data_IF_863724551181
#
_entry.id   IF_863724551181
#
_cell.length_a   1.000
_cell.length_b   1.000
_cell.length_c   1.000
_cell.angle_alpha   90.00
_cell.angle_beta   90.00
_cell.angle_gamma   90.00
#
_symmetry.space_group_name_H-M   'P 1'
#
loop_
_entity.id
_entity.type
_entity.pdbx_description
1 polymer ?
#
# COMPACT_ATOMS: atom_id res chain seq x y z
N UNK A 1 5.73 1.38 6.92
CA UNK A 1 5.36 -0.06 5.86
C UNK A 1 5.87 -1.24 6.16
N UNK A 2 5.10 -2.22 6.55
CA UNK A 2 5.71 -3.64 5.97
C UNK A 2 5.92 -4.37 4.58
N UNK A 3 6.44 -4.92 4.04
CA UNK A 3 6.99 -5.47 3.22
C UNK A 3 7.23 -7.05 3.35
N UNK A 4 5.97 -7.69 2.65
CA UNK A 4 6.03 -9.40 2.70
C UNK A 4 6.22 -10.14 1.37
N UNK A 5 6.99 -10.86 1.32
CA UNK A 5 6.96 -11.50 0.15
C UNK A 5 5.98 -12.38 -0.16
N UNK A 6 5.71 -12.24 -1.98
CA UNK A 6 5.10 -13.42 -2.37
C UNK A 6 5.63 -14.00 -3.65
N UNK A 7 6.55 -14.69 -3.69
CA UNK A 7 7.09 -14.88 -4.94
C UNK A 7 6.54 -15.94 -5.77
N UNK A 8 5.49 -15.64 -6.71
CA UNK A 8 4.64 -16.78 -7.50
C UNK A 8 5.79 -17.31 -8.50
N UNK A 9 6.34 -18.29 -7.61
CA UNK A 9 7.39 -18.90 -8.66
C UNK A 9 7.15 -20.24 -10.15
N UNK A 10 5.72 -20.22 -9.97
CA UNK A 10 4.67 -20.98 -10.82
C UNK A 10 5.16 -20.54 -12.79
N UNK A 11 4.65 -19.14 -12.26
CA UNK A 11 5.02 -18.22 -13.85
C UNK A 11 6.05 -17.11 -13.65
N UNK A 12 6.98 -17.54 -12.76
CA UNK A 12 8.05 -16.02 -12.54
C UNK A 12 9.57 -17.24 -12.12
N UNK A 13 10.30 -17.98 -12.95
CA UNK A 13 11.60 -18.12 -12.13
C UNK A 13 12.76 -17.60 -11.38
N UNK A 14 12.55 -16.38 -11.65
CA UNK A 14 13.45 -15.05 -10.85
C UNK A 14 12.72 -14.80 -10.08
N UNK A 15 11.40 -15.34 -9.47
CA UNK A 15 10.73 -14.56 -8.28
C UNK A 15 11.32 -14.60 -7.17
N UNK A 16 12.05 -16.14 -6.78
CA UNK A 16 11.99 -15.74 -5.48
C UNK A 16 13.68 -15.64 -4.98
N UNK A 17 14.58 -15.49 -6.21
CA UNK A 17 15.99 -15.39 -5.85
C UNK A 17 15.87 -13.41 -6.05
N UNK A 18 15.64 -12.95 -6.98
CA UNK A 18 14.78 -11.24 -6.59
C UNK A 18 14.30 -11.08 -5.12
N UNK A 19 13.63 -11.75 -4.48
CA UNK A 19 13.17 -11.72 -3.39
C UNK A 19 13.89 -12.24 -2.36
N UNK A 20 15.14 -12.99 -2.33
CA UNK A 20 16.56 -12.90 -1.36
C UNK A 20 17.41 -11.93 -1.70
N UNK A 21 17.46 -11.36 -2.54
CA UNK A 21 18.41 -10.21 -3.71
C UNK A 21 17.90 -8.87 -2.28
N UNK A 22 16.79 -9.17 -2.22
CA UNK A 22 16.10 -7.35 -1.41
C UNK A 22 16.39 -7.92 0.15
N UNK A 23 15.96 -8.78 0.55
CA UNK A 23 16.57 -9.37 1.75
C UNK A 23 18.54 -9.04 2.26
N UNK A 24 18.91 -9.78 1.27
CA UNK A 24 20.54 -9.70 1.36
C UNK A 24 21.01 -8.29 1.24
N UNK A 25 20.71 -7.36 0.75
CA UNK A 25 20.56 -6.16 0.12
C UNK A 25 19.95 -5.72 1.86
N UNK A 26 19.40 -5.62 2.29
CA UNK A 26 18.46 -5.27 3.60
C UNK A 26 19.38 -5.91 4.99
N UNK A 27 20.33 -6.74 4.70
CA UNK A 27 20.89 -7.33 5.82
C UNK A 27 22.41 -6.38 5.52
N UNK A 28 22.47 -6.04 4.71
CA UNK A 28 23.48 -4.66 4.75
C UNK A 28 23.02 -2.99 4.58
N UNK A 29 21.49 -2.70 4.89
CA UNK A 29 21.23 -1.68 5.05
C UNK A 29 20.01 -0.92 4.04
N UNK A 30 20.43 -1.76 2.78
CA UNK A 30 20.02 -1.34 1.11
C UNK A 30 18.46 -2.11 0.98
N UNK A 31 17.70 -2.34 1.81
CA UNK A 31 16.71 -3.53 1.37
C UNK A 31 16.13 -2.60 0.38
N UNK A 32 15.17 -1.35 0.65
CA UNK A 32 14.67 -0.12 -0.55
C UNK A 32 15.09 0.14 -1.43
N UNK A 33 16.69 0.53 -1.53
CA UNK A 33 17.74 1.02 -2.88
C UNK A 33 17.52 -0.67 -4.02
N UNK A 34 17.87 -1.45 -3.37
CA UNK A 34 17.88 -3.17 -3.93
C UNK A 34 16.18 -3.03 -4.65
N UNK A 35 15.29 -2.92 -3.78
CA UNK A 35 13.60 -3.42 -4.09
C UNK A 35 13.35 -2.03 -5.11
N UNK A 36 14.14 -1.28 -5.17
CA UNK A 36 13.76 0.16 -6.38
C UNK A 36 14.69 -0.46 -7.54
N UNK A 37 15.58 -0.80 -7.54
CA UNK A 37 16.80 -1.00 -8.72
C UNK A 37 15.94 -2.01 -9.33
N UNK A 38 15.57 -3.77 -8.78
CA UNK A 38 14.92 -4.71 -9.16
C UNK A 38 13.39 -3.75 -10.12
N UNK A 39 12.51 -3.34 -9.24
CA UNK A 39 11.55 -2.40 -10.01
C UNK A 39 11.82 -1.85 -11.27
N UNK A 40 12.68 -1.05 -11.21
CA UNK A 40 12.88 -0.15 -12.21
C UNK A 40 13.94 -0.52 -13.29
N UNK A 41 15.04 -2.27 -13.67
CA UNK A 41 15.37 -2.43 -13.96
C UNK A 41 14.77 -4.12 -14.28
N UNK A 42 13.40 -3.88 -14.28
CA UNK A 42 12.86 -5.61 -14.86
C UNK A 42 13.19 -6.16 -15.68
N UNK A 43 12.84 -5.41 -16.95
CA UNK A 43 13.44 -5.47 -18.71
C UNK A 43 14.87 -6.60 -18.69
N UNK A 44 15.75 -5.91 -18.18
CA UNK A 44 16.93 -6.05 -17.67
C UNK A 44 17.02 -7.92 -17.17
N UNK A 45 16.99 -7.49 -16.01
CA UNK A 45 17.31 -8.62 -15.38
C UNK A 45 15.91 -10.12 -15.66
N UNK A 46 15.06 -9.96 -15.82
CA UNK A 46 14.31 -11.33 -16.45
C UNK A 46 15.12 -11.40 -17.50
N UNK A 47 15.79 -11.13 -18.38
CA UNK A 47 16.41 -11.32 -19.51
C UNK A 47 17.95 -12.08 -19.99
N UNK A 48 17.99 -11.89 -18.49
CA UNK A 48 19.70 -12.20 -17.72
C UNK A 48 19.53 -13.83 -17.79
N UNK A 49 20.24 -14.28 -18.46
CA UNK A 49 21.36 -15.72 -18.44
C UNK A 49 22.01 -16.09 -16.96
N UNK A 50 22.32 -14.71 -16.28
CA UNK A 50 23.27 -15.24 -15.30
C UNK A 50 22.47 -14.01 -14.29
N UNK A 51 21.23 -14.42 -13.69
CA UNK A 51 20.92 -13.08 -12.69
C UNK A 51 21.36 -13.12 -11.44
N UNK A 52 22.46 -14.10 -10.87
CA UNK A 52 22.57 -13.77 -9.94
C UNK A 52 23.88 -13.00 -9.97
N UNK A 53 24.60 -13.27 -11.25
CA UNK A 53 25.97 -12.06 -11.53
C UNK A 53 24.94 -10.29 -11.68
N UNK A 54 24.12 -10.62 -12.69
CA UNK A 54 23.23 -9.40 -12.23
C UNK A 54 22.81 -8.54 -11.19
N UNK A 55 22.57 -9.69 -10.38
CA UNK A 55 22.15 -8.72 -8.82
C UNK A 55 23.03 -8.31 -8.15
N UNK A 56 24.07 -9.06 -8.58
CA UNK A 56 25.73 -8.83 -7.50
C UNK A 56 26.29 -7.42 -8.16
N UNK A 57 25.99 -7.13 -9.43
CA UNK A 57 26.22 -5.76 -10.22
C UNK A 57 25.80 -4.66 -9.87
N UNK A 58 24.15 -5.15 -9.66
CA UNK A 58 23.41 -4.40 -8.70
C UNK A 58 23.70 -4.12 -7.55
N UNK A 59 24.08 -4.98 -6.60
CA UNK A 59 24.37 -4.74 -5.23
C UNK A 59 25.87 -3.84 -4.99
N UNK A 60 26.40 -3.82 -6.05
CA UNK A 60 27.82 -2.91 -5.68
C UNK A 60 27.46 -1.54 -6.70
N UNK A 61 26.40 -1.04 -7.39
CA UNK A 61 26.41 -0.05 -7.44
C UNK A 61 25.59 0.71 -6.93
N UNK A 62 25.23 0.10 -6.10
CA UNK A 62 24.19 0.44 -4.72
C UNK A 62 25.26 1.03 -3.47
N UNK A 63 26.52 0.22 -3.58
CA UNK A 63 27.23 0.69 -2.99
C UNK A 63 27.59 -0.57 -1.66
N UNK A 64 27.25 -2.09 -1.52
CA UNK A 64 27.11 -3.09 -1.40
C UNK A 64 28.30 -3.78 -1.36
N UNK A 65 28.71 -4.74 0.17
CA UNK A 65 29.48 -5.91 -0.59
C UNK A 65 29.12 -6.29 -1.25
N UNK A 66 29.33 -6.38 -2.57
CA UNK A 66 29.33 -7.55 -3.51
C UNK A 66 29.35 -9.18 -2.96
N UNK A 67 30.75 -9.25 -2.80
CA UNK A 67 30.79 -10.76 -2.18
C UNK A 67 30.59 -11.13 -1.29
N UNK A 68 30.17 -10.68 -0.30
CA UNK A 68 29.10 -11.03 0.77
C UNK A 68 27.78 -11.29 0.29
N UNK A 69 27.31 -10.32 -0.94
CA UNK A 69 26.00 -10.40 -1.30
C UNK A 69 25.80 -11.68 -2.02
N UNK A 70 27.24 -12.23 -2.97
CA UNK A 70 27.15 -13.27 -3.97
C UNK A 70 26.63 -14.11 -3.07
N UNK A 71 27.82 -14.59 -1.87
CA UNK A 71 27.48 -15.31 -1.16
C UNK A 71 26.35 -15.83 -0.77
N UNK A 72 25.55 -14.35 -0.32
CA UNK A 72 24.21 -14.41 0.49
C UNK A 72 23.01 -15.57 -0.10
N UNK A 73 23.20 -15.22 -2.04
CA UNK A 73 22.12 -15.40 -2.52
C UNK A 73 22.78 -17.34 -2.88
N UNK A 74 24.23 -17.18 -3.40
CA UNK A 74 24.30 -18.96 -3.52
C UNK A 74 23.95 -19.40 -2.62
N UNK A 75 24.35 -19.19 -1.28
CA UNK A 75 23.86 -20.04 0.34
C UNK A 75 22.49 -20.43 0.04
N UNK A 76 21.68 -19.85 -0.76
CA UNK A 76 19.92 -19.36 -0.17
C UNK A 76 19.85 -18.54 1.32
N UNK A 77 20.44 -17.68 1.62
CA UNK A 77 20.54 -17.43 2.92
C UNK A 77 18.96 -16.63 3.73
N UNK A 78 18.65 -16.37 2.98
CA UNK A 78 17.03 -15.94 3.12
C UNK A 78 16.16 -16.38 2.24
N UNK A 79 16.37 -17.66 1.93
CA UNK A 79 14.56 -18.09 1.67
C UNK A 79 13.82 -18.68 1.92
N UNK A 80 14.89 -19.57 3.56
CA UNK A 80 13.42 -19.81 4.37
C UNK A 80 12.82 -18.36 5.04
N UNK A 81 13.53 -17.33 5.00
CA UNK A 81 12.42 -15.91 5.43
C UNK A 81 11.39 -15.85 4.14
N UNK A 82 11.67 -15.57 2.97
CA UNK A 82 10.84 -15.80 2.11
C UNK A 82 10.00 -16.41 2.24
N UNK A 83 10.13 -17.71 2.06
CA UNK A 83 9.05 -18.72 2.17
C UNK A 83 8.16 -18.51 3.49
N UNK A 84 8.65 -18.42 4.21
CA UNK A 84 7.54 -18.56 5.70
C UNK A 84 6.42 -17.47 5.52
N UNK A 85 7.13 -16.05 4.72
CA UNK A 85 6.06 -15.14 4.48
C UNK A 85 5.44 -15.62 3.60
N UNK A 86 5.88 -16.15 2.49
CA UNK A 86 4.97 -17.05 1.08
C UNK A 86 3.74 -17.82 1.93
N UNK A 87 4.06 -18.73 3.06
CA UNK A 87 3.41 -19.67 3.39
C UNK A 87 2.16 -18.58 4.45
N UNK A 88 2.90 -18.08 4.81
CA UNK A 88 1.51 -17.16 6.28
C UNK A 88 1.11 -16.28 5.06
N UNK A 89 1.05 -15.54 3.69
CA UNK A 89 0.06 -15.22 2.82
C UNK A 89 -0.72 -15.96 2.70
N UNK A 90 -0.76 -17.32 1.92
CA UNK A 90 -1.38 -18.42 1.49
C UNK A 90 -2.50 -18.54 2.24
N UNK A 91 -1.73 -19.34 3.79
CA UNK A 91 -2.28 -19.60 4.91
C UNK A 91 -3.57 -18.73 5.14
N UNK A 92 -3.32 -17.01 5.32
CA UNK A 92 -4.43 -16.27 5.67
C UNK A 92 -5.36 -15.83 4.12
N UNK A 93 -4.76 -16.93 2.74
CA UNK A 93 -5.97 -16.78 1.88
C UNK A 93 -5.91 -15.40 1.20
N UNK A 94 -4.67 -14.70 0.74
CA UNK A 94 -4.42 -13.60 -0.14
C UNK A 94 -4.26 -14.09 -1.08
N UNK A 95 -5.46 -13.05 -2.18
CA UNK A 95 -5.80 -13.95 -3.69
C UNK A 95 -4.30 -13.56 -4.83
N UNK A 96 -3.13 -13.23 -4.24
CA UNK A 96 -2.16 -12.50 -5.20
C UNK A 96 -1.56 -11.38 -4.56
N UNK A 97 -0.64 -11.24 -5.91
CA UNK A 97 0.43 -9.82 -6.14
C UNK A 97 -0.15 -8.75 -6.64
N UNK A 98 -0.30 -7.43 -6.78
CA UNK A 98 -0.16 -6.88 -5.02
C UNK A 98 -1.53 -7.36 -4.38
N UNK A 99 -1.03 -7.01 -3.05
CA UNK A 99 -2.13 -7.05 -2.09
C UNK A 99 -1.66 -6.01 -0.94
N UNK A 100 -2.68 -5.42 -0.73
CA UNK A 100 -2.18 -4.20 0.49
C UNK A 100 -3.27 -4.30 1.72
N UNK A 101 -2.70 -4.38 3.05
CA UNK A 101 -3.52 -4.15 4.18
C UNK A 101 -3.07 -2.81 4.59
N UNK A 102 -4.55 -2.07 4.98
CA UNK A 102 -4.21 -1.28 6.01
C UNK A 102 -5.08 -1.36 7.19
N UNK A 103 -4.09 -1.30 8.71
CA UNK A 103 -5.12 -1.32 9.80
C UNK A 103 -5.60 -2.89 9.67
N UNK A 104 -5.08 -3.64 9.43
CA UNK A 104 -5.62 -4.90 8.96
C UNK A 104 -6.93 -5.08 8.68
N UNK A 105 -7.22 -4.20 7.27
CA UNK A 105 -8.49 -4.27 6.74
C UNK A 105 -7.50 -4.79 4.97
N UNK A 106 -8.25 -5.53 4.21
CA UNK A 106 -7.92 -5.42 2.77
C UNK A 106 -8.21 -4.31 2.21
N UNK A 107 -7.09 -3.57 1.14
CA UNK A 107 -6.97 -2.62 -0.17
C UNK A 107 -8.10 -3.08 -0.74
N UNK A 108 -9.19 -2.79 -1.48
CA UNK A 108 -10.30 -2.73 -2.80
C UNK A 108 -9.08 -2.56 -4.08
N UNK A 109 -9.13 -3.71 -4.05
CA UNK A 109 -7.85 -4.21 -5.65
C UNK A 109 -8.97 -3.76 -6.79
N UNK A 110 -10.33 -2.92 -6.77
CA UNK A 110 -10.87 -2.64 -7.94
C UNK A 110 -9.49 -1.36 -8.93
N UNK A 111 -9.96 -1.91 -10.18
CA UNK A 111 -8.49 -2.52 -11.25
C UNK A 111 -7.66 -0.51 -11.51
N UNK A 112 -8.13 0.12 -10.43
CA UNK A 112 -7.14 1.31 -10.35
C UNK A 112 -6.52 1.82 -9.69
N UNK A 113 -6.87 1.69 -8.03
CA UNK A 113 -6.49 2.26 -6.62
C UNK A 113 -5.29 1.74 -6.36
N UNK A 114 -4.10 1.47 -6.90
CA UNK A 114 -2.66 1.31 -6.34
C UNK A 114 -1.95 3.21 -6.72
N UNK A 115 -3.09 3.95 -7.25
CA UNK A 115 -2.44 5.48 -7.52
C UNK A 115 -1.79 5.95 -6.30
N UNK A 116 -1.13 6.50 -6.21
CA UNK A 116 -0.73 7.58 -4.41
C UNK A 116 -1.74 8.10 -4.06
N UNK A 117 -2.43 9.01 -5.19
CA UNK A 117 -3.81 9.82 -5.15
C UNK A 117 -4.58 8.87 -4.22
N UNK A 118 -5.45 7.52 -4.33
CA UNK A 118 -6.43 7.09 -3.57
C UNK A 118 -5.91 6.48 -2.58
N UNK A 119 -4.67 6.57 -2.30
CA UNK A 119 -4.02 5.63 -0.92
C UNK A 119 -3.93 6.99 -0.18
N UNK A 120 -3.36 8.25 -0.52
CA UNK A 120 -3.73 9.89 0.23
C UNK A 120 -5.19 9.69 0.76
N UNK A 121 -6.09 9.70 0.11
CA UNK A 121 -7.34 10.09 0.13
C UNK A 121 -7.85 9.04 1.38
N UNK A 122 -7.46 7.68 1.36
CA UNK A 122 -8.15 6.85 2.28
C UNK A 122 -7.38 7.04 3.59
N UNK A 123 -6.04 6.82 3.65
CA UNK A 123 -5.12 7.32 4.58
C UNK A 123 -5.85 8.46 5.42
N UNK A 124 -6.27 9.39 4.54
CA UNK A 124 -6.77 11.01 5.00
C UNK A 124 -8.60 10.64 5.87
N UNK A 125 -9.39 9.38 5.36
CA UNK A 125 -10.37 8.77 5.73
C UNK A 125 -10.69 8.28 6.59
N UNK A 126 -9.27 7.33 7.16
CA UNK A 126 -9.15 6.57 7.74
C UNK A 126 -8.49 7.24 8.96
N UNK A 127 -8.20 8.27 9.05
CA UNK A 127 -7.73 9.67 10.25
C UNK A 127 -9.34 10.13 10.77
N UNK A 128 -9.91 10.34 9.59
CA UNK A 128 -11.20 11.04 9.58
C UNK A 128 -12.08 9.98 10.52
N UNK A 129 -12.14 8.82 10.90
CA UNK A 129 -12.92 8.13 11.36
C UNK A 129 -13.15 8.26 12.78
N UNK A 130 -12.12 9.04 13.79
CA UNK A 130 -11.94 9.35 15.27
C UNK A 130 -13.15 10.70 14.92
N UNK A 131 -13.19 11.16 13.99
CA UNK A 131 -14.10 12.56 14.07
C UNK A 131 -15.24 12.08 13.08
N UNK A 132 -15.73 11.33 12.53
CA UNK A 132 -16.61 10.63 12.50
C UNK A 132 -17.66 10.60 13.50
N UNK A 133 -18.99 11.03 12.94
CA UNK A 133 -20.47 10.94 13.89
C UNK A 133 -21.12 9.34 13.69
N UNK A 134 -21.16 8.89 14.68
CA UNK A 134 -21.34 7.13 15.03
C UNK A 134 -22.61 7.17 14.88
N UNK A 135 -23.60 7.65 14.80
CA UNK A 135 -25.24 8.10 14.55
C UNK A 135 -25.16 9.47 14.18
N UNK A 136 -26.32 9.88 13.13
CA UNK A 136 -26.24 11.35 12.95
C UNK A 136 -27.09 12.13 14.31
N UNK A 137 -26.62 13.55 15.01
CA UNK A 137 -26.82 13.83 16.16
C UNK A 137 -27.56 14.07 16.30
N UNK A 138 -28.81 13.89 17.59
CA UNK A 138 -29.88 14.01 17.83
C UNK A 138 -30.39 15.03 17.07
N UNK A 139 -31.58 15.29 16.16
CA UNK A 139 -31.87 16.38 15.26
C UNK A 139 -33.08 16.76 16.74
N UNK A 140 -32.14 17.62 17.21
CA UNK A 140 -32.90 18.78 18.52
C UNK A 140 -33.52 20.39 17.94
N UNK A 141 -34.71 20.33 16.48
CA UNK A 141 -35.24 21.03 16.14
C UNK A 141 -36.54 21.94 17.65
N UNK A 142 -35.85 22.95 18.12
CA UNK A 142 -36.57 23.87 19.12
C UNK A 142 -37.41 24.34 18.49
N UNK A 143 -38.93 24.09 18.47
CA UNK A 143 -39.91 24.98 17.85
C UNK A 143 -40.42 26.14 17.92
N UNK A 144 -39.79 26.02 19.28
CA UNK A 144 -40.22 27.52 20.00
C UNK A 144 -39.00 28.63 19.05
N UNK A 145 -38.08 27.79 18.48
CA UNK A 145 -36.80 29.32 17.51
C UNK A 145 -37.16 28.98 16.20
N UNK A 146 -37.08 30.32 15.89
CA UNK A 146 -36.52 30.23 14.05
C UNK A 146 -35.14 30.24 13.69
N UNK A 147 -35.82 29.70 12.49
CA UNK A 147 -34.55 29.11 11.75
C UNK A 147 -34.70 29.43 10.21
N UNK A 148 -33.41 30.28 9.75
CA UNK A 148 -32.86 30.69 8.72
C UNK A 148 -31.55 30.37 7.91
N UNK A 149 -31.72 29.68 6.58
CA UNK A 149 -30.50 29.42 6.05
C UNK A 149 -30.71 30.45 4.84
N UNK A 150 -29.19 31.06 4.82
CA UNK A 150 -29.21 31.89 3.60
C UNK A 150 -28.13 31.44 2.82
N UNK A 151 -28.24 31.24 1.75
CA UNK A 151 -27.12 31.15 0.23
C UNK A 151 -26.64 31.95 -0.33
N UNK A 152 -25.85 32.19 -0.31
CA UNK A 152 -24.71 33.80 -0.66
C UNK A 152 -24.77 33.10 -2.18
N UNK A 153 -24.79 34.10 -2.36
CA UNK A 153 -24.46 33.76 -4.34
C UNK A 153 -24.31 35.39 -4.86
N UNK A 154 -23.28 35.12 -6.21
CA UNK A 154 -22.64 36.48 -7.04
C UNK A 154 -23.57 37.43 -7.34
N UNK A 155 -24.92 37.04 -7.16
CA UNK A 155 -26.21 38.11 -7.15
C UNK A 155 -27.23 38.01 -6.14
N UNK A 156 -26.14 37.94 -5.10
CA UNK A 156 -26.99 38.24 -3.53
C UNK A 156 -27.16 37.03 -3.05
N UNK A 157 -27.79 37.42 -1.93
CA UNK A 157 -28.03 36.17 -0.92
C UNK A 157 -29.15 35.76 -0.76
N UNK A 158 -29.85 34.77 -0.57
CA UNK A 158 -30.82 33.93 -1.21
C UNK A 158 -31.60 33.28 0.34
N UNK A 159 -32.29 33.84 0.76
CA UNK A 159 -32.59 33.59 2.41
C UNK A 159 -34.08 32.74 2.21
N UNK A 160 -33.70 31.26 3.28
CA UNK A 160 -34.77 30.05 3.15
C UNK A 160 -34.72 30.73 4.97
N UNK A 161 -36.08 30.84 5.43
CA UNK A 161 -36.79 30.40 6.35
C UNK A 161 -37.36 29.07 6.97
N UNK A 162 -36.96 28.27 7.46
CA UNK A 162 -37.17 27.23 7.87
C UNK A 162 -38.10 26.76 9.43
N UNK A 163 -39.45 26.21 8.70
CA UNK A 163 -40.40 26.34 9.91
C UNK A 163 -40.18 24.70 10.48
N UNK A 164 -39.72 24.75 11.39
CA UNK A 164 -39.56 23.71 12.53
C UNK A 164 -41.11 23.19 12.50
N UNK A 165 -42.16 23.86 12.80
CA UNK A 165 -44.01 23.17 12.94
C UNK A 165 -44.26 22.67 11.59
N UNK A 166 -43.62 22.81 10.66
CA UNK A 166 -43.90 21.92 9.77
C UNK A 166 -43.01 21.19 8.68
N UNK A 167 -41.92 21.04 9.57
CA UNK A 167 -41.52 19.90 9.18
C UNK A 167 -41.98 17.88 9.23
N UNK A 168 -42.03 17.25 7.93
CA UNK A 168 -42.57 16.36 8.21
C UNK A 168 -41.51 15.21 9.02
N UNK A 169 -41.94 14.93 9.89
CA UNK A 169 -41.76 13.59 10.86
C UNK A 169 -41.46 12.30 9.77
#
# INVERSE_FOLDING_TARGET
>A
MIYRHFPLRTIHDKAMITAEASEAAGAQGKFWEMHDWLYDHQSEWIASSNITETLVLAARSLGLDGERFRRDLEEGRYRAKVEAAYAEAVALGLPGTPFLLVNGRPWPQTLNYLEYAHLEAMVKLARLQDRQFEAPPPMSIDPARHYRAVLKTEKGDVVIELFADRAPV
#
